data_IF_305747311398
#
_entry.id   IF_305747311398
#
_cell.length_a   1.000
_cell.length_b   1.000
_cell.length_c   1.000
_cell.angle_alpha   90.00
_cell.angle_beta   90.00
_cell.angle_gamma   90.00
#
_symmetry.space_group_name_H-M   'P 1'
#
loop_
_entity.id
_entity.type
_entity.pdbx_description
1 polymer ?
#
# COMPACT_ATOMS: atom_id res chain seq x y z
N UNK A 1 27.32 35.13 2.07
CA UNK A 1 26.59 33.74 2.18
C UNK A 1 25.35 33.65 0.91
N UNK A 2 25.30 32.90 0.03
CA UNK A 2 23.99 32.49 -0.64
C UNK A 2 23.08 31.39 -0.07
N UNK A 3 22.07 32.02 0.35
CA UNK A 3 21.15 31.25 1.15
C UNK A 3 20.96 29.45 0.34
N UNK A 4 20.93 28.39 1.90
CA UNK A 4 20.60 26.97 1.42
C UNK A 4 19.34 26.79 0.60
N UNK A 5 19.31 27.33 -1.05
CA UNK A 5 18.16 26.83 -1.75
C UNK A 5 18.76 26.02 -2.77
N UNK A 6 18.38 24.57 -2.03
CA UNK A 6 18.56 23.46 -3.29
C UNK A 6 18.41 23.54 -4.71
N UNK A 7 19.73 23.38 -5.58
CA UNK A 7 19.58 23.86 -6.97
C UNK A 7 18.27 23.29 -7.06
N UNK A 8 17.69 23.48 -8.43
CA UNK A 8 16.80 22.94 -9.10
C UNK A 8 17.36 21.65 -10.10
N UNK A 9 16.17 20.56 -10.47
CA UNK A 9 17.22 19.42 -11.04
C UNK A 9 17.72 19.25 -12.04
N UNK A 10 18.84 19.01 -12.05
CA UNK A 10 19.41 18.90 -13.62
C UNK A 10 18.67 18.08 -14.44
N UNK A 11 17.64 17.33 -14.03
CA UNK A 11 17.64 16.53 -15.12
C UNK A 11 16.18 17.20 -15.58
N UNK A 12 15.16 18.33 -14.68
CA UNK A 12 14.10 18.71 -15.24
C UNK A 12 14.35 20.33 -15.97
N UNK A 13 15.71 20.52 -15.75
CA UNK A 13 16.53 21.82 -16.65
C UNK A 13 17.23 20.89 -18.09
N UNK A 14 17.51 19.83 -18.29
CA UNK A 14 17.59 19.47 -19.41
C UNK A 14 16.32 19.11 -20.18
N UNK A 15 15.24 18.72 -19.39
CA UNK A 15 14.38 18.56 -20.27
C UNK A 15 13.62 19.85 -20.41
N UNK A 16 13.74 21.29 -19.94
CA UNK A 16 13.39 22.37 -20.37
C UNK A 16 14.13 23.01 -21.39
N UNK A 17 15.27 22.50 -21.43
CA UNK A 17 16.17 22.57 -22.95
C UNK A 17 17.16 23.78 -21.99
N UNK A 18 17.03 24.16 -21.01
CA UNK A 18 17.89 25.00 -20.21
C UNK A 18 19.53 24.31 -20.04
N UNK A 19 20.03 23.94 -21.01
CA UNK A 19 21.17 22.68 -20.71
C UNK A 19 22.31 23.86 -20.02
N UNK A 20 22.57 25.11 -20.72
CA UNK A 20 23.17 25.89 -19.49
C UNK A 20 23.77 25.98 -17.90
N UNK A 21 21.93 26.18 -17.43
CA UNK A 21 22.19 26.13 -16.46
C UNK A 21 22.68 24.39 -15.48
N UNK A 22 21.98 23.32 -16.37
CA UNK A 22 22.25 22.43 -15.94
C UNK A 22 23.88 21.90 -16.04
N UNK A 23 24.53 22.14 -16.58
CA UNK A 23 25.97 21.83 -17.10
C UNK A 23 26.61 22.56 -15.98
N UNK A 24 26.57 24.03 -15.29
CA UNK A 24 26.72 24.64 -14.05
C UNK A 24 26.21 23.86 -13.28
N UNK A 25 25.31 23.55 -12.75
CA UNK A 25 24.82 22.62 -11.69
C UNK A 25 25.55 21.10 -11.61
N UNK A 26 25.70 20.36 -13.07
CA UNK A 26 26.35 19.36 -12.89
C UNK A 26 27.87 19.31 -12.80
N UNK A 27 29.10 20.67 -13.27
CA UNK A 27 30.19 20.29 -13.11
C UNK A 27 30.02 21.32 -11.49
N UNK A 28 29.63 21.90 -10.98
CA UNK A 28 29.31 22.15 -9.14
C UNK A 28 29.46 20.93 -8.86
N UNK A 29 28.54 19.71 -9.08
CA UNK A 29 28.14 18.24 -8.30
C UNK A 29 29.44 17.51 -8.80
N UNK A 30 29.99 17.72 -9.69
CA UNK A 30 31.19 16.85 -10.00
C UNK A 30 32.73 17.29 -9.45
N UNK A 31 32.57 18.80 -9.27
CA UNK A 31 33.76 19.34 -8.34
C UNK A 31 33.50 18.97 -6.89
N UNK A 32 32.13 18.78 -6.03
CA UNK A 32 32.21 18.31 -4.99
C UNK A 32 32.26 17.07 -4.70
N UNK A 33 31.86 15.83 -5.69
CA UNK A 33 32.40 14.70 -5.53
C UNK A 33 33.64 14.65 -5.91
N UNK A 34 34.74 15.08 -5.86
CA UNK A 34 35.84 14.74 -6.52
C UNK A 34 35.98 14.51 -8.15
N UNK A 35 34.77 14.52 -8.68
CA UNK A 35 35.14 13.85 -9.94
C UNK A 35 35.29 14.74 -11.25
N UNK A 36 35.96 14.39 -12.42
CA UNK A 36 35.76 15.02 -13.48
C UNK A 36 34.80 15.23 -14.55
N UNK A 37 33.89 16.00 -15.06
CA UNK A 37 33.38 15.90 -16.26
C UNK A 37 34.14 15.29 -17.46
N UNK A 38 33.74 14.33 -18.27
CA UNK A 38 34.65 14.34 -19.80
C UNK A 38 33.91 15.69 -20.78
N UNK A 39 34.77 16.19 -21.38
CA UNK A 39 34.68 17.31 -21.99
C UNK A 39 33.47 17.08 -23.45
N UNK A 40 33.27 15.90 -23.69
CA UNK A 40 32.36 15.65 -23.99
C UNK A 40 30.73 14.95 -23.64
N UNK A 41 31.21 14.65 -22.22
CA UNK A 41 29.76 14.32 -21.23
C UNK A 41 28.56 15.28 -21.48
N UNK A 42 28.62 16.57 -21.60
CA UNK A 42 27.78 17.14 -21.78
C UNK A 42 26.67 17.27 -23.45
N UNK A 43 27.83 17.03 -24.00
CA UNK A 43 26.96 16.94 -25.80
C UNK A 43 27.18 15.93 -25.77
N UNK A 44 26.88 14.53 -24.96
CA UNK A 44 26.14 13.20 -25.00
C UNK A 44 24.75 13.58 -24.85
N UNK A 45 25.33 14.40 -23.46
CA UNK A 45 23.87 14.30 -22.49
C UNK A 45 22.93 15.12 -23.45
N UNK A 46 23.30 16.37 -23.82
CA UNK A 46 22.51 17.05 -24.73
C UNK A 46 21.59 16.21 -25.74
N UNK A 47 22.70 15.51 -26.74
CA UNK A 47 22.00 14.56 -27.76
C UNK A 47 20.81 13.66 -26.72
N UNK A 48 21.00 12.71 -25.81
CA UNK A 48 20.52 11.95 -25.01
C UNK A 48 19.17 12.37 -25.10
N UNK A 49 19.12 13.57 -24.40
CA UNK A 49 17.93 14.51 -23.72
C UNK A 49 17.31 15.21 -25.04
N UNK A 50 17.65 15.59 -26.09
CA UNK A 50 16.65 16.26 -27.24
C UNK A 50 16.57 14.91 -28.10
N UNK A 51 16.94 13.55 -28.38
CA UNK A 51 16.24 12.46 -28.84
C UNK A 51 15.23 12.05 -28.04
N UNK A 52 15.65 11.94 -26.69
CA UNK A 52 14.22 11.83 -25.89
C UNK A 52 13.47 12.22 -25.58
N UNK A 53 13.90 13.94 -25.89
CA UNK A 53 12.82 15.19 -26.04
C UNK A 53 12.05 14.91 -27.19
N UNK A 54 12.48 14.81 -28.32
CA UNK A 54 11.82 14.56 -29.84
C UNK A 54 11.19 13.54 -29.82
N UNK A 55 11.50 12.50 -29.10
CA UNK A 55 10.25 11.13 -29.16
C UNK A 55 9.40 11.35 -28.42
N UNK A 56 9.51 11.72 -27.43
CA UNK A 56 8.26 12.18 -26.59
C UNK A 56 7.83 13.61 -26.85
N UNK A 57 8.13 14.59 -27.33
CA UNK A 57 7.32 15.35 -28.11
C UNK A 57 7.09 15.20 -29.61
N UNK A 58 7.40 14.12 -30.35
CA UNK A 58 6.62 13.49 -31.27
C UNK A 58 5.61 12.78 -30.61
N UNK A 59 5.46 11.99 -29.77
CA UNK A 59 4.55 10.98 -28.94
C UNK A 59 3.57 12.14 -28.71
N UNK A 60 4.35 13.02 -27.76
CA UNK A 60 3.21 13.88 -27.44
C UNK A 60 2.36 15.21 -28.84
N UNK A 61 3.29 15.60 -29.22
CA UNK A 61 2.73 16.41 -30.66
C UNK A 61 2.03 16.05 -31.63
N UNK A 62 1.98 14.52 -32.30
CA UNK A 62 1.45 13.60 -32.83
C UNK A 62 0.17 13.51 -32.24
N UNK A 63 -0.40 13.14 -30.48
CA UNK A 63 -0.87 13.78 -29.27
C UNK A 63 -1.87 15.33 -29.53
N UNK A 64 -0.99 16.77 -29.01
CA UNK A 64 -1.31 17.32 -28.32
C UNK A 64 -2.25 18.66 -29.80
N UNK A 65 -2.44 18.09 -30.81
CA UNK A 65 -3.14 18.43 -31.90
C UNK A 65 -5.06 18.14 -31.38
N UNK A 66 -5.19 17.03 -30.60
CA UNK A 66 -5.86 16.47 -29.70
C UNK A 66 -6.57 17.54 -28.32
N UNK A 67 -7.17 18.03 -27.66
CA UNK A 67 -7.31 18.42 -26.33
C UNK A 67 -7.83 17.38 -25.23
N UNK A 68 -6.89 17.32 -24.87
CA UNK A 68 -6.38 15.48 -24.06
C UNK A 68 -7.67 15.64 -22.43
N UNK A 69 -8.98 14.70 -22.36
CA UNK A 69 -9.96 14.28 -22.16
C UNK A 69 -9.45 13.15 -20.79
N UNK A 70 -9.97 12.80 -19.60
CA UNK A 70 -9.90 11.65 -18.96
C UNK A 70 -10.19 10.40 -19.79
N UNK A 71 -11.28 10.90 -20.36
CA UNK A 71 -11.47 9.31 -21.08
C UNK A 71 -10.40 8.72 -22.51
N UNK A 72 -9.25 9.94 -22.72
CA UNK A 72 -8.28 9.68 -23.67
C UNK A 72 -7.43 8.83 -22.97
N UNK A 73 -7.17 8.47 -22.08
CA UNK A 73 -6.55 7.83 -20.41
C UNK A 73 -6.97 6.18 -21.29
N UNK A 74 -8.21 5.88 -21.56
CA UNK A 74 -8.78 4.50 -21.98
C UNK A 74 -8.74 4.25 -23.30
N UNK A 75 -8.21 5.25 -24.22
CA UNK A 75 -8.50 4.97 -25.99
C UNK A 75 -6.96 4.25 -26.32
N UNK A 76 -6.06 4.27 -25.62
CA UNK A 76 -4.53 3.49 -25.85
C UNK A 76 -4.65 2.26 -25.20
N UNK A 77 -4.61 1.09 -25.52
CA UNK A 77 -4.70 0.00 -25.19
C UNK A 77 -3.02 -0.82 -23.87
N UNK A 78 -2.39 0.16 -24.22
CA UNK A 78 -1.12 -0.01 -23.20
C UNK A 78 -1.11 0.93 -22.36
N UNK A 79 -1.72 2.31 -22.77
CA UNK A 79 -2.17 3.04 -21.75
C UNK A 79 -2.98 2.72 -20.60
N UNK A 80 -4.11 2.16 -20.94
CA UNK A 80 -5.11 1.67 -20.39
C UNK A 80 -5.02 0.59 -19.39
N UNK A 81 -4.60 0.15 -19.82
CA UNK A 81 -3.69 -1.01 -19.11
C UNK A 81 -3.14 -0.83 -17.69
N UNK A 82 -1.83 0.29 -18.21
CA UNK A 82 -1.12 0.61 -16.95
C UNK A 82 -1.97 1.42 -15.90
N UNK A 83 -2.98 2.15 -17.00
CA UNK A 83 -3.92 3.00 -15.47
C UNK A 83 -4.79 1.92 -14.66
N UNK A 84 -5.51 0.82 -15.36
CA UNK A 84 -6.26 0.03 -14.61
C UNK A 84 -5.65 -0.93 -13.56
N UNK A 85 -4.10 -1.17 -13.56
CA UNK A 85 -3.35 -1.78 -12.83
C UNK A 85 -3.05 -0.64 -11.80
N UNK A 86 -2.54 0.62 -11.95
CA UNK A 86 -2.49 1.30 -11.24
C UNK A 86 -3.72 1.61 -9.70
N UNK A 87 -4.69 1.79 -10.70
CA UNK A 87 -5.93 2.09 -9.90
C UNK A 87 -6.69 0.74 -9.33
N UNK A 88 -6.38 -0.43 -9.56
CA UNK A 88 -6.54 -1.47 -8.77
C UNK A 88 -5.71 -1.44 -7.46
N UNK A 89 -4.26 -1.28 -7.59
CA UNK A 89 -3.52 -1.72 -6.65
C UNK A 89 -3.80 -0.44 -5.40
N UNK A 90 -4.33 0.63 -6.29
CA UNK A 90 -4.47 2.26 -4.87
C UNK A 90 -5.82 1.63 -4.74
N UNK A 91 -6.94 1.25 -5.29
CA UNK A 91 -7.96 0.77 -4.66
C UNK A 91 -7.91 -0.87 -3.74
N UNK A 92 -6.72 -1.42 -3.99
CA UNK A 92 -7.05 -2.63 -2.76
C UNK A 92 -6.07 -2.30 -1.93
N UNK A 93 -5.33 -1.23 -2.14
CA UNK A 93 -4.35 -0.55 -0.69
C UNK A 93 -5.22 0.42 0.00
N UNK A 94 -5.52 1.21 -0.47
CA UNK A 94 -6.77 2.05 0.21
C UNK A 94 -7.64 0.85 0.68
N UNK A 95 -8.40 -0.14 0.64
CA UNK A 95 -9.57 -0.93 1.62
C UNK A 95 -8.64 -1.76 2.27
N UNK A 96 -7.73 -2.25 2.27
CA UNK A 96 -6.52 -3.09 3.13
C UNK A 96 -6.38 -1.89 4.37
N UNK A 97 -5.49 -0.70 3.94
CA UNK A 97 -5.46 0.09 5.12
C UNK A 97 -6.87 0.60 5.62
N UNK A 98 -7.70 0.94 5.66
CA UNK A 98 -8.76 1.54 5.79
C UNK A 98 -9.62 0.10 6.80
N UNK A 99 -9.48 -0.54 6.11
CA UNK A 99 -10.46 -2.22 7.01
C UNK A 99 -9.51 -2.64 7.75
N UNK A 100 -8.06 -2.36 7.76
CA UNK A 100 -7.13 -2.72 9.36
C UNK A 100 -7.15 -1.51 10.02
N UNK A 101 -7.46 -0.38 9.89
CA UNK A 101 -7.55 0.84 10.72
C UNK A 101 -8.52 0.26 11.72
N UNK A 102 -9.59 0.26 10.79
CA UNK A 102 -10.95 0.22 11.74
C UNK A 102 -11.23 -1.36 12.39
N UNK A 103 -10.72 -2.21 11.93
CA UNK A 103 -10.49 -3.38 13.01
C UNK A 103 -9.22 -3.61 14.05
N UNK A 104 -7.84 -2.86 14.08
CA UNK A 104 -7.32 -2.44 14.51
C UNK A 104 -7.54 -2.47 16.27
N UNK A 105 -8.77 -1.53 16.60
CA UNK A 105 -8.82 -1.54 18.20
C UNK A 105 -10.17 -2.69 18.02
N UNK A 106 -10.39 -3.05 17.49
CA UNK A 106 -11.44 -4.56 18.27
C UNK A 106 -10.88 -5.51 17.98
N UNK A 107 -9.70 -5.23 17.73
CA UNK A 107 -8.94 -7.05 18.12
C UNK A 107 -8.02 -7.19 19.75
N UNK A 108 -9.00 -6.27 20.60
CA UNK A 108 -8.48 -6.52 21.93
C UNK A 108 -7.25 -6.42 22.48
N UNK A 109 -7.67 -5.76 23.18
CA UNK A 109 -5.89 -4.74 23.88
C UNK A 109 -6.22 -3.83 24.46
N UNK A 110 -4.98 -3.15 24.71
CA UNK A 110 -4.69 -1.55 24.98
C UNK A 110 -4.58 -1.01 23.51
N UNK A 111 -5.56 0.22 23.06
CA UNK A 111 -5.12 0.67 21.87
C UNK A 111 -4.10 1.80 21.73
N UNK A 112 -3.54 2.26 22.80
CA UNK A 112 -2.19 2.86 22.79
C UNK A 112 -1.30 1.99 22.74
N UNK A 113 -1.22 0.64 22.87
CA UNK A 113 -0.10 -0.43 22.39
C UNK A 113 -0.08 -1.12 21.28
N UNK A 114 -1.45 -0.99 20.50
CA UNK A 114 -1.48 -1.73 19.28
C UNK A 114 -0.95 -0.52 18.39
N UNK A 115 -1.10 0.95 18.50
CA UNK A 115 -0.90 2.21 17.71
C UNK A 115 0.75 2.60 18.01
N UNK A 116 1.66 2.16 19.04
CA UNK A 116 3.08 2.41 19.19
C UNK A 116 3.48 0.99 18.49
N UNK A 117 3.03 -0.20 18.92
CA UNK A 117 3.13 -1.36 17.79
C UNK A 117 3.69 -0.98 16.28
N UNK A 118 2.55 -0.42 15.96
CA UNK A 118 2.12 -0.19 14.62
C UNK A 118 3.15 0.63 13.99
N UNK A 119 3.27 2.03 14.43
CA UNK A 119 4.38 2.64 14.41
C UNK A 119 5.95 2.04 14.33
N UNK A 120 6.59 1.37 15.57
CA UNK A 120 7.36 0.87 16.01
C UNK A 120 8.25 -0.46 14.73
N UNK A 121 7.03 -0.76 13.91
CA UNK A 121 6.88 -1.95 12.67
C UNK A 121 7.47 -0.65 11.56
N UNK A 122 6.61 0.40 11.55
CA UNK A 122 6.71 1.39 10.04
C UNK A 122 8.11 1.64 9.76
N UNK A 123 8.76 2.40 11.10
CA UNK A 123 10.31 2.42 10.91
C UNK A 123 11.29 2.11 10.39
N UNK A 124 11.14 0.13 10.56
CA UNK A 124 12.41 -0.73 10.22
C UNK A 124 11.77 -0.47 9.01
N UNK A 125 10.60 -1.46 8.17
CA UNK A 125 9.98 -1.33 7.44
C UNK A 125 10.72 -0.35 6.48
N UNK A 126 10.22 0.94 6.82
CA UNK A 126 11.16 2.25 5.45
C UNK A 126 12.91 1.73 5.25
N UNK A 127 13.01 1.50 6.46
CA UNK A 127 14.86 1.47 6.37
C UNK A 127 15.18 0.43 5.62
N UNK A 128 14.38 -1.10 5.74
CA UNK A 128 14.41 -2.55 4.44
C UNK A 128 13.87 -1.69 3.29
N UNK A 129 13.06 -1.28 3.25
CA UNK A 129 12.26 -1.13 1.46
C UNK A 129 13.33 -0.31 0.37
N UNK A 130 13.89 0.64 1.18
CA UNK A 130 14.92 1.80 0.60
C UNK A 130 15.59 0.73 -0.39
N UNK A 131 16.45 -0.29 0.74
CA UNK A 131 17.93 -1.09 -0.24
C UNK A 131 16.79 -1.93 -1.17
N UNK A 132 15.17 -2.59 -0.58
CA UNK A 132 15.30 -3.98 -1.10
C UNK A 132 14.47 -3.24 -2.55
N UNK A 133 14.18 -1.83 -2.80
CA UNK A 133 13.52 -1.84 -3.93
C UNK A 133 14.95 -1.50 -4.88
N UNK A 134 16.20 -1.04 -4.76
CA UNK A 134 17.03 -0.78 -5.18
C UNK A 134 17.79 -2.24 -6.22
N UNK A 135 17.59 -3.33 -4.81
CA UNK A 135 18.40 -4.38 -5.38
C UNK A 135 17.36 -5.30 -6.49
N UNK A 136 15.90 -5.37 -5.86
CA UNK A 136 15.02 -6.31 -6.59
C UNK A 136 14.19 -5.75 -7.65
N UNK A 137 14.02 -4.35 -7.82
CA UNK A 137 13.40 -3.34 -8.78
C UNK A 137 11.78 -3.42 -8.39
N UNK A 138 11.40 -2.26 -8.93
CA UNK A 138 10.19 -1.83 -8.33
C UNK A 138 8.82 -2.73 -8.69
N UNK A 139 9.08 -3.69 -9.30
CA UNK A 139 7.89 -4.77 -9.95
C UNK A 139 8.30 -5.84 -9.07
N UNK A 140 8.71 -6.13 -8.70
CA UNK A 140 9.16 -7.48 -7.65
C UNK A 140 8.92 -7.20 -6.39
N UNK A 141 9.15 -5.66 -6.09
CA UNK A 141 8.77 -5.52 -4.49
C UNK A 141 7.52 -4.49 -4.39
N UNK A 142 6.61 -4.23 -5.30
CA UNK A 142 5.46 -4.33 -5.06
C UNK A 142 4.30 -5.57 -5.43
N UNK A 143 4.83 -6.38 -6.24
CA UNK A 143 4.04 -7.62 -6.11
C UNK A 143 4.01 -8.57 -4.98
N UNK A 144 5.33 -8.49 -4.42
CA UNK A 144 5.72 -9.40 -3.23
C UNK A 144 5.14 -8.40 -1.95
N UNK A 145 4.77 -7.05 -1.97
CA UNK A 145 4.40 -6.45 -0.95
C UNK A 145 2.65 -6.99 -0.83
N UNK A 146 2.13 -6.68 -1.73
CA UNK A 146 0.84 -7.07 -2.44
C UNK A 146 0.31 -8.86 -1.91
N UNK A 147 1.31 -9.82 -2.39
CA UNK A 147 1.32 -11.26 -1.86
C UNK A 147 1.29 -11.31 -0.26
N UNK A 148 2.19 -11.02 0.43
CA UNK A 148 2.47 -11.25 1.52
C UNK A 148 1.02 -10.30 2.49
N UNK A 149 1.02 -8.84 2.23
CA UNK A 149 -0.43 -9.11 2.14
C UNK A 149 -1.50 -8.89 2.17
N UNK A 150 -2.33 -9.97 1.31
CA UNK A 150 -3.10 -11.16 1.28
C UNK A 150 -2.50 -12.11 1.65
N UNK A 151 -1.65 -12.84 2.05
CA UNK A 151 -1.56 -13.91 2.89
C UNK A 151 -2.31 -13.61 4.10
N UNK A 152 -1.64 -12.53 5.07
CA UNK A 152 -1.75 -12.07 6.02
C UNK A 152 -3.15 -11.66 6.40
N UNK A 153 -3.66 -11.13 5.65
CA UNK A 153 -4.93 -10.86 5.30
C UNK A 153 -5.89 -12.40 5.62
N UNK A 154 -5.30 -13.03 4.84
CA UNK A 154 -6.17 -14.43 4.77
C UNK A 154 -6.19 -15.34 6.06
N UNK A 155 -4.54 -15.44 6.68
CA UNK A 155 -4.36 -15.83 7.50
C UNK A 155 -5.17 -15.22 9.25
N UNK A 156 -5.61 -14.00 8.99
CA UNK A 156 -6.39 -13.30 10.05
C UNK A 156 -7.89 -14.08 10.09
N UNK A 157 -8.43 -14.16 8.51
CA UNK A 157 -9.40 -14.63 8.75
C UNK A 157 -9.87 -16.60 9.02
N UNK A 158 -8.78 -16.37 9.22
CA UNK A 158 -8.55 -18.13 9.63
C UNK A 158 -8.25 -18.47 11.21
N UNK A 159 -7.39 -17.17 12.22
CA UNK A 159 -7.56 -17.07 13.08
C UNK A 159 -8.82 -16.87 13.68
N UNK A 160 -9.55 -15.57 13.17
CA UNK A 160 -10.93 -15.49 13.68
C UNK A 160 -11.97 -16.79 13.64
N UNK A 161 -11.87 -17.37 12.42
CA UNK A 161 -12.53 -18.57 12.51
C UNK A 161 -12.23 -19.52 13.50
N UNK A 162 -10.88 -19.67 13.65
CA UNK A 162 -10.89 -20.93 14.54
C UNK A 162 -11.03 -20.37 16.03
N UNK A 163 -11.02 -18.99 16.58
CA UNK A 163 -11.53 -18.42 17.60
C UNK A 163 -13.20 -18.32 17.64
N UNK A 164 -14.12 -18.12 16.70
CA UNK A 164 -15.37 -18.32 16.75
C UNK A 164 -16.05 -19.87 16.56
N UNK A 165 -15.36 -20.61 15.97
CA UNK A 165 -15.34 -22.06 16.27
C UNK A 165 -15.06 -22.59 17.55
N UNK A 166 -13.64 -21.87 18.44
CA UNK A 166 -13.68 -22.33 19.81
C UNK A 166 -14.96 -21.89 20.52
N UNK A 167 -15.41 -20.79 20.52
CA UNK A 167 -16.48 -19.62 20.94
C UNK A 167 -18.17 -20.62 20.79
N UNK A 168 -18.01 -20.95 19.34
CA UNK A 168 -19.24 -21.73 19.72
C UNK A 168 -19.43 -23.38 20.63
N UNK A 169 -17.91 -23.83 20.56
CA UNK A 169 -17.98 -25.38 20.69
C UNK A 169 -18.49 -24.83 22.38
N UNK A 170 -17.40 -24.00 23.01
CA UNK A 170 -17.19 -23.52 24.31
C UNK A 170 -18.72 -23.43 24.96
N UNK A 171 -19.95 -22.33 24.06
CA UNK A 171 -20.95 -22.03 24.29
C UNK A 171 -21.95 -23.70 24.11
N UNK A 172 -21.70 -24.73 23.59
CA UNK A 172 -22.46 -25.73 23.24
C UNK A 172 -22.10 -26.44 24.46
N UNK A 173 -20.98 -26.54 25.08
CA UNK A 173 -20.50 -27.30 25.89
C UNK A 173 -20.77 -26.88 27.29
N UNK A 174 -20.73 -25.54 27.39
CA UNK A 174 -21.51 -24.87 28.77
C UNK A 174 -23.00 -25.44 29.09
N UNK A 175 -23.84 -25.06 27.75
CA UNK A 175 -25.22 -25.15 27.53
C UNK A 175 -25.65 -26.62 28.23
N UNK A 176 -24.91 -27.74 27.47
CA UNK A 176 -25.07 -28.91 27.80
C UNK A 176 -24.62 -29.61 29.53
N UNK A 177 -23.51 -28.65 29.97
CA UNK A 177 -23.57 -28.78 31.38
C UNK A 177 -24.54 -28.02 31.86
N UNK A 178 -24.99 -26.80 32.05
CA UNK A 178 -26.01 -26.45 32.13
C UNK A 178 -27.33 -27.31 32.18
N UNK A 179 -27.71 -27.52 30.78
CA UNK A 179 -29.17 -28.90 31.02
C UNK A 179 -29.00 -30.03 32.02
N UNK A 180 -27.38 -31.03 32.24
CA UNK A 180 -27.23 -31.98 32.45
C UNK A 180 -27.38 -31.60 34.01
N UNK A 181 -26.77 -30.56 34.56
CA UNK A 181 -27.16 -29.96 36.08
C UNK A 181 -28.66 -29.88 36.44
N UNK A 182 -29.27 -29.32 35.60
CA UNK A 182 -30.44 -28.80 35.87
C UNK A 182 -31.75 -30.46 35.94
N UNK A 183 -31.21 -31.35 34.78
CA UNK A 183 -31.77 -32.75 34.74
C UNK A 183 -31.06 -33.68 36.60
N UNK A 184 -29.98 -33.36 36.75
CA UNK A 184 -29.79 -34.07 37.99
C UNK A 184 -30.26 -33.72 39.72
N UNK A 185 -30.66 -32.33 39.64
CA UNK A 185 -31.45 -31.86 40.58
C UNK A 185 -32.49 -30.94 40.05
N UNK A 186 -33.79 -31.99 39.77
CA UNK A 186 -35.20 -31.27 39.45
C UNK A 186 -34.96 -30.28 40.32
N UNK A 187 -35.60 -29.09 40.16
CA UNK A 187 -36.32 -28.23 41.41
C UNK A 187 -37.62 -28.32 42.27
N UNK A 188 -37.47 -28.66 43.22
CA UNK A 188 -38.15 -29.39 44.19
C UNK A 188 -39.12 -27.89 44.11
N UNK A 189 -40.35 -28.00 43.31
CA UNK A 189 -41.51 -27.22 43.45
C UNK A 189 -41.29 -25.95 42.33
N UNK A 190 -42.32 -26.47 41.44
CA UNK A 190 -43.22 -25.36 40.92
C UNK A 190 -43.37 -25.79 40.14
N UNK A 191 -45.24 -26.42 39.38
CA UNK A 191 -45.91 -26.69 38.51
C UNK A 191 -46.03 -25.45 37.09
N UNK A 192 -46.18 -26.03 36.18
CA UNK A 192 -47.16 -25.20 35.09
C UNK A 192 -46.07 -24.26 34.82
N UNK A 193 -45.26 -24.21 33.80
CA UNK A 193 -45.13 -23.33 32.64
C UNK A 193 -44.56 -23.50 31.47
N UNK A 194 -45.40 -24.49 30.93
CA UNK A 194 -45.28 -25.36 29.55
C UNK A 194 -44.41 -24.33 28.52
N UNK A 195 -43.76 -24.52 27.80
CA UNK A 195 -43.20 -23.56 26.51
C UNK A 195 -43.28 -22.81 25.86
N UNK A 196 -42.29 -22.20 26.43
CA UNK A 196 -41.71 -20.80 25.84
C UNK A 196 -39.92 -20.88 26.21
N UNK A 197 -38.92 -20.83 25.28
CA UNK A 197 -38.16 -20.72 25.20
C UNK A 197 -37.09 -20.92 24.58
N UNK A 198 -37.71 -21.01 22.66
CA UNK A 198 -36.74 -21.06 21.26
C UNK A 198 -37.21 -20.08 20.82
N UNK A 199 -36.33 -19.38 20.28
CA UNK A 199 -36.13 -18.69 19.32
C UNK A 199 -35.69 -16.88 20.28
N UNK A 200 -33.98 -16.88 20.22
CA UNK A 200 -33.44 -15.64 20.60
C UNK A 200 -32.34 -16.14 20.08
N UNK A 201 -31.20 -16.29 18.74
CA UNK A 201 -30.29 -14.99 18.36
C UNK A 201 -29.76 -15.37 17.08
N UNK A 202 -30.54 -15.37 16.03
CA UNK A 202 -29.34 -15.40 14.76
C UNK A 202 -30.46 -14.18 14.21
N UNK A 203 -29.40 -12.95 14.06
CA UNK A 203 -28.95 -11.44 13.62
C UNK A 203 -27.75 -10.91 13.54
#
# INVERSE_FOLDING_TARGET
MKGMVLPESPRWLLARGRYEEAEKILKKMARVNGKSLPANYMVHLKRKYQVERYVQQKAVEKEKSRQYGVLDLFRTPNLRRKTLIITFIWFTNTSVYVGLSYYAPVLGGDEFLNFFLAGAVELPTYVFLWPAMDWWGRRWTLCFSMVVGGVACLATLLVQNARRNSQHVDTERNFYLTESRINKDPPKGLGNASSKSYIVFKS
#
